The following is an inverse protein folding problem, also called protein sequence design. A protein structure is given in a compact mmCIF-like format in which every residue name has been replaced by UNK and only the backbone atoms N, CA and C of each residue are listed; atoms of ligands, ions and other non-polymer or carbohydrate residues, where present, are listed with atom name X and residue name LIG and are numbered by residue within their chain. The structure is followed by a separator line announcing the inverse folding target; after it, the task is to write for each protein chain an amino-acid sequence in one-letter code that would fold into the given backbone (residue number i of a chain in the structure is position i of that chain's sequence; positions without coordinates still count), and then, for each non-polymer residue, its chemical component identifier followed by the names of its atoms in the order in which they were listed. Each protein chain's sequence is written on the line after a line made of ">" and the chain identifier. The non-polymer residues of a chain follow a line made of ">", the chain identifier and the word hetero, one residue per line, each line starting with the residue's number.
data_IF_551078655499
#
_entry.id   IF_551078655499
#
_cell.length_a   1.000
_cell.length_b   1.000
_cell.length_c   1.000
_cell.angle_alpha   90.00
_cell.angle_beta   90.00
_cell.angle_gamma   90.00
#
_symmetry.space_group_name_H-M   'P 1'
#
loop_
_entity.id
_entity.type
_entity.pdbx_description
1 polymer ?
#
# COMPACT_ATOMS: atom_id res chain seq x y z
N UNK A 1 -1.05 3.10 8.27
CA UNK A 1 -0.05 1.38 7.92
C UNK A 1 -1.36 0.32 7.58
N UNK A 2 -2.10 0.11 8.15
CA UNK A 2 -3.28 -0.55 7.81
C UNK A 2 -4.15 -0.31 6.58
N UNK A 3 -4.59 0.80 6.51
CA UNK A 3 -5.32 1.50 4.94
C UNK A 3 -3.97 0.92 3.84
N UNK A 4 -3.00 0.87 3.83
CA UNK A 4 -2.11 1.08 3.15
C UNK A 4 -1.84 -0.54 2.59
N UNK A 5 -2.02 -1.54 3.79
CA UNK A 5 -1.89 -2.78 3.37
C UNK A 5 -3.48 -3.16 2.56
N UNK A 6 -4.41 -2.74 3.33
CA UNK A 6 -5.54 -3.43 2.70
C UNK A 6 -5.78 -2.40 1.39
N UNK A 7 -5.44 -1.41 0.71
CA UNK A 7 -5.21 -0.80 -0.55
C UNK A 7 -4.24 -2.04 -1.08
N UNK A 8 -3.33 -2.47 -0.84
CA UNK A 8 -2.60 -3.57 -1.78
C UNK A 8 -3.32 -4.60 -1.71
N UNK A 9 -3.61 -5.06 -1.14
CA UNK A 9 -4.23 -6.15 -0.87
C UNK A 9 -5.52 -6.51 -1.74
N UNK A 10 -6.33 -5.40 -1.82
CA UNK A 10 -7.64 -4.67 -2.64
C UNK A 10 -6.97 -4.92 -4.36
N UNK A 11 -5.89 -4.35 -4.47
CA UNK A 11 -5.15 -4.02 -6.07
C UNK A 11 -4.53 -5.76 -6.04
N UNK A 12 -3.95 -6.84 -5.46
CA UNK A 12 -4.12 -8.08 -5.51
C UNK A 12 -5.18 -8.78 -5.85
N UNK A 13 -6.38 -8.37 -5.23
CA UNK A 13 -7.48 -9.76 -4.82
C UNK A 13 -8.30 -8.92 -6.70
N UNK A 14 -7.81 -7.85 -7.12
CA UNK A 14 -8.44 -7.55 -8.41
C UNK A 14 -9.75 -6.68 -8.09
N UNK A 15 -10.03 -6.17 -6.62
CA UNK A 15 -10.95 -5.37 -5.92
C UNK A 15 -10.61 -3.94 -6.86
N UNK A 16 -9.95 -3.68 -6.92
CA UNK A 16 -9.28 -2.15 -7.64
C UNK A 16 -8.71 -2.59 -8.90
N UNK A 17 -8.81 -2.03 -10.13
CA UNK A 17 -8.33 -2.09 -11.96
C UNK A 17 -6.75 -1.76 -11.93
N UNK A 18 -6.66 -0.70 -11.02
CA UNK A 18 -5.32 -0.45 -11.14
C UNK A 18 -4.90 0.61 -9.71
N UNK A 19 -3.58 0.82 -9.46
CA UNK A 19 -3.79 1.75 -8.66
C UNK A 19 -3.33 3.44 -8.81
N UNK A 20 -4.03 3.55 -9.91
CA UNK A 20 -4.30 5.11 -9.95
C UNK A 20 -6.09 4.57 -9.94
N UNK A 21 -6.40 3.98 -9.85
CA UNK A 21 -7.81 4.19 -9.67
C UNK A 21 -7.98 3.83 -7.88
N UNK A 22 -7.53 3.64 -7.23
CA UNK A 22 -7.65 3.10 -6.16
C UNK A 22 -6.93 4.47 -5.57
N UNK A 23 -5.86 5.33 -5.89
CA UNK A 23 -5.52 6.14 -5.36
C UNK A 23 -6.26 7.42 -5.90
N UNK A 24 -6.82 7.80 -6.87
CA UNK A 24 -8.36 8.54 -7.25
C UNK A 24 -9.61 8.46 -6.09
N UNK A 25 -9.73 7.16 -6.27
CA UNK A 25 -11.26 6.54 -5.56
C UNK A 25 -10.60 7.04 -3.67
N UNK A 26 -8.86 6.70 -3.34
CA UNK A 26 -8.99 7.19 -1.87
C UNK A 26 -9.09 9.13 -1.76
N UNK A 27 -8.82 9.03 -2.50
CA UNK A 27 -8.48 10.79 -2.12
C UNK A 27 -10.22 11.23 -2.37
N UNK A 28 -10.84 10.97 -2.96
CA UNK A 28 -11.84 11.55 -3.61
C UNK A 28 -12.64 10.66 -2.91
N UNK A 29 -13.41 9.92 -2.49
CA UNK A 29 -14.39 8.51 -1.92
C UNK A 29 -14.42 8.41 -0.27
N UNK A 30 -13.25 8.61 0.29
CA UNK A 30 -12.98 8.03 1.64
C UNK A 30 -12.02 9.33 2.32
N UNK A 31 -11.26 10.53 1.59
CA UNK A 31 -10.80 12.02 1.48
C UNK A 31 -9.68 11.26 2.45
N UNK A 32 -8.92 10.37 1.66
CA UNK A 32 -7.37 10.23 1.84
C UNK A 32 -6.38 11.42 1.71
N UNK A 33 -5.36 11.84 2.68
CA UNK A 33 -5.00 13.45 2.21
C UNK A 33 -4.25 13.45 0.46
N UNK A 34 -4.94 14.72 -0.07
CA UNK A 34 -4.57 14.95 -1.60
C UNK A 34 -2.83 14.95 -1.77
N UNK A 35 -2.30 15.85 -0.80
CA UNK A 35 -0.91 16.08 -0.86
C UNK A 35 0.17 14.85 -0.59
N UNK A 36 -0.13 13.48 -0.31
CA UNK A 36 0.15 12.55 -0.49
C UNK A 36 -0.25 11.46 -1.28
N UNK A 37 -0.98 12.02 -2.52
CA UNK A 37 -0.92 11.71 -3.62
C UNK A 37 -2.06 10.33 -3.67
N UNK A 38 -2.46 9.91 -2.39
CA UNK A 38 -3.25 8.32 -2.37
C UNK A 38 -2.45 7.34 -1.41
N UNK A 39 -2.85 6.28 -1.58
CA UNK A 39 -1.98 5.15 -0.76
C UNK A 39 -1.54 4.45 -1.57
N UNK A 40 -1.09 4.50 -2.75
CA UNK A 40 0.11 3.84 -3.64
C UNK A 40 0.77 4.81 -3.71
N UNK A 41 0.37 5.74 -4.17
CA UNK A 41 1.31 7.00 -4.40
C UNK A 41 2.28 7.18 -3.18
N UNK A 42 1.54 7.44 -2.26
CA UNK A 42 2.40 7.47 -0.66
C UNK A 42 3.07 6.13 -0.41
N UNK A 43 2.85 5.10 -0.74
CA UNK A 43 3.36 3.36 -0.41
C UNK A 43 4.61 3.58 -1.14
N UNK A 44 5.11 3.90 -2.64
CA UNK A 44 6.09 4.20 -3.12
C UNK A 44 7.02 5.50 -2.56
N UNK A 45 6.26 6.78 -2.11
CA UNK A 45 7.08 7.71 -1.37
C UNK A 45 7.60 7.06 -0.27
N UNK A 46 7.34 5.81 0.80
CA UNK A 46 7.99 5.46 1.41
C UNK A 46 8.97 4.60 1.40
N UNK A 47 8.55 3.65 0.34
CA UNK A 47 8.80 2.21 -0.02
C UNK A 47 8.67 1.02 0.56
N UNK A 48 8.24 0.10 -0.20
CA UNK A 48 7.56 -1.18 0.29
C UNK A 48 8.47 -1.68 1.48
N UNK A 49 9.59 -1.77 1.39
CA UNK A 49 10.31 -2.47 2.72
C UNK A 49 9.95 -1.38 4.03
N UNK A 50 9.65 -0.49 4.06
CA UNK A 50 9.46 0.15 5.31
C UNK A 50 8.29 0.47 5.38
N UNK A 51 7.13 0.11 4.65
CA UNK A 51 5.84 -0.72 4.94
C UNK A 51 5.61 -1.86 5.50
N UNK A 52 6.23 -2.83 5.40
CA UNK A 52 6.37 -4.56 5.56
C UNK A 52 7.16 -3.84 7.10
N UNK A 53 7.93 -3.63 7.24
CA UNK A 53 8.78 -4.05 8.34
C UNK A 53 7.96 -2.62 9.39
N UNK A 54 7.32 -1.98 8.86
CA UNK A 54 6.41 -1.32 10.10
C UNK A 54 5.07 -2.14 10.26
N UNK A 55 4.60 -2.74 9.30
CA UNK A 55 3.69 -3.84 9.51
C UNK A 55 3.78 -4.70 10.50
N UNK A 56 5.41 -5.49 10.56
CA UNK A 56 5.73 -6.31 11.07
C UNK A 56 5.70 -6.13 12.45
N UNK A 57 6.13 -5.00 12.53
CA UNK A 57 6.64 -4.42 13.84
C UNK A 57 5.32 -4.07 15.00
N UNK A 58 3.93 -3.46 14.11
CA UNK A 58 2.56 -3.69 14.41
C UNK A 58 1.83 -4.93 14.63
N UNK A 59 2.25 -6.20 14.17
CA UNK A 59 1.84 -7.50 14.13
C UNK A 59 2.29 -7.61 15.54
N UNK A 60 3.46 -7.53 15.77
CA UNK A 60 4.25 -8.18 16.90
C UNK A 60 3.77 -7.66 18.15
N UNK A 61 2.69 -6.58 18.20
CA UNK A 61 2.56 -5.79 19.34
C UNK A 61 1.07 -6.00 19.21
N UNK A 62 0.43 -6.16 17.96
CA UNK A 62 -1.57 -6.11 18.22
C UNK A 62 -1.64 -7.26 17.57
N UNK A 63 -1.18 -8.48 16.85
CA UNK A 63 -1.32 -9.21 16.28
C UNK A 63 -1.54 -8.81 14.91
N UNK A 64 -1.75 -10.19 14.45
CA UNK A 64 -2.26 -11.05 13.05
C UNK A 64 -2.93 -9.91 12.09
N UNK A 65 -3.85 -9.24 12.63
CA UNK A 65 -4.57 -8.28 12.07
C UNK A 65 -3.79 -7.21 10.93
N UNK A 66 -2.57 -7.32 11.69
CA UNK A 66 -1.26 -6.32 10.93
C UNK A 66 -0.70 -7.05 10.23
N UNK A 67 -0.54 -8.09 9.72
CA UNK A 67 0.67 -9.06 8.98
C UNK A 67 0.17 -8.06 7.80
N UNK A 68 1.38 -7.94 7.09
CA UNK A 68 1.47 -7.37 5.93
C UNK A 68 1.34 -8.70 4.61
N UNK A 69 0.60 -7.42 3.59
CA UNK A 69 0.09 -8.83 2.83
C UNK A 69 0.86 -9.07 1.50
N UNK A 70 0.69 -10.67 1.20
CA UNK A 70 1.57 -11.17 -0.19
C UNK A 70 2.29 -10.11 -0.85
N UNK A 71 1.37 -9.12 -2.03
CA UNK A 71 2.03 -8.37 -2.42
C UNK A 71 2.75 -7.58 -1.85
N UNK A 72 2.68 -6.88 -0.45
CA UNK A 72 3.68 -5.92 -0.08
C UNK A 72 4.99 -6.38 0.39
N UNK A 73 5.13 -7.94 0.56
CA UNK A 73 5.96 -8.27 0.71
C UNK A 73 6.96 -9.20 -0.21
N UNK A 74 6.17 -9.28 -1.35
CA UNK A 74 6.90 -9.33 -2.44
C UNK A 74 7.44 -8.13 -2.96
N UNK A 75 7.08 -6.87 -3.16
CA UNK A 75 7.61 -5.63 -3.32
C UNK A 75 8.58 -5.21 -2.55
N UNK A 76 8.90 -5.67 -1.29
CA UNK A 76 9.81 -5.17 -0.76
C UNK A 76 11.43 -5.88 -0.81
N UNK A 77 10.98 -7.62 -1.55
CA UNK A 77 11.69 -8.44 -1.50
C UNK A 77 12.57 -7.78 -3.20
N UNK A 78 11.54 -7.46 -3.85
CA UNK A 78 12.29 -7.67 -5.20
C UNK A 78 12.37 -5.87 -5.60
N UNK A 79 12.13 -4.90 -4.83
CA UNK A 79 12.32 -3.25 -5.07
C UNK A 79 11.22 -2.98 -5.77
N UNK A 80 10.24 -3.42 -5.91
CA UNK A 80 9.02 -2.71 -6.72
C UNK A 80 8.01 -1.89 -6.74
N UNK A 81 8.06 -0.92 -7.47
CA UNK A 81 6.67 0.07 -6.81
C UNK A 81 5.80 -0.13 -8.03
N UNK A 82 4.50 0.74 -7.04
CA UNK A 82 3.09 0.78 -7.93
C UNK A 82 3.44 1.60 -9.17
N UNK A 83 4.12 2.65 -9.08
CA UNK A 83 4.33 3.40 -10.06
C UNK A 83 5.58 3.38 -10.95
N UNK A 84 5.96 2.48 -11.82
CA UNK A 84 7.36 2.52 -12.24
C UNK A 84 8.01 4.34 -12.54
N UNK A 85 9.31 3.68 -12.80
CA UNK A 85 10.03 4.93 -12.71
C UNK A 85 9.62 4.90 -14.47
N UNK A 86 9.43 6.03 -15.05
CA UNK A 86 8.82 6.49 -16.46
C UNK A 86 7.09 5.86 -17.31
N UNK A 87 6.43 5.79 -16.15
CA UNK A 87 4.59 6.07 -16.54
C UNK A 87 4.31 7.39 -16.44
#
# INVERSE_FOLDING_TARGET
>A
MMMLNEAARCLDEGVIRSARDGDIGAVFGIGFPPFLGGPFRYMDELGAEKVVKTLRYLQQQYGEYFAPCERLQRMAEQGERFYPQGS
#
